data_IF_564395646004
#
_entry.id   IF_564395646004
#
_cell.length_a   1.000
_cell.length_b   1.000
_cell.length_c   1.000
_cell.angle_alpha   90.00
_cell.angle_beta   90.00
_cell.angle_gamma   90.00
#
_symmetry.space_group_name_H-M   'P 1'
#
loop_
_entity.id
_entity.type
_entity.pdbx_description
1 polymer ?
#
# COMPACT_ATOMS: atom_id res chain seq x y z
N UNK A 1 -17.02 -84.12 3.03
CA UNK A 1 -15.90 -83.53 3.94
C UNK A 1 -15.95 -82.16 3.99
N UNK A 2 -15.87 -81.34 4.96
CA UNK A 2 -14.90 -80.51 4.94
C UNK A 2 -14.71 -79.04 3.42
N UNK A 3 -14.94 -77.50 3.82
CA UNK A 3 -15.32 -77.38 4.80
C UNK A 3 -15.79 -75.45 4.62
N UNK A 4 -16.83 -74.72 4.86
CA UNK A 4 -16.17 -74.00 5.86
C UNK A 4 -16.53 -72.42 5.40
N UNK A 5 -17.39 -71.12 5.73
CA UNK A 5 -16.60 -69.81 5.26
C UNK A 5 -17.02 -68.70 4.38
N UNK A 6 -18.63 -68.13 4.73
CA UNK A 6 -18.58 -67.12 5.36
C UNK A 6 -17.76 -65.94 5.29
N UNK A 7 -18.98 -64.45 5.53
CA UNK A 7 -19.02 -63.14 5.41
C UNK A 7 -18.56 -62.75 3.69
N UNK A 8 -19.38 -61.80 3.84
CA UNK A 8 -19.74 -60.28 4.51
C UNK A 8 -20.66 -58.95 3.67
N UNK A 9 -21.54 -59.27 4.30
CA UNK A 9 -22.58 -57.49 3.71
C UNK A 9 -21.37 -56.41 3.60
N UNK A 10 -21.46 -55.18 2.54
CA UNK A 10 -20.62 -54.40 1.89
C UNK A 10 -21.69 -53.42 1.40
N UNK A 11 -22.22 -52.51 2.84
CA UNK A 11 -23.23 -51.66 2.44
C UNK A 11 -22.53 -50.13 1.99
N UNK A 12 -21.94 -49.52 0.70
CA UNK A 12 -21.25 -48.48 0.42
C UNK A 12 -22.58 -47.76 0.64
N UNK A 13 -22.59 -46.97 1.14
CA UNK A 13 -22.30 -45.35 1.60
C UNK A 13 -21.66 -44.09 0.80
N UNK A 14 -22.67 -43.58 -0.18
CA UNK A 14 -22.04 -42.89 -1.21
C UNK A 14 -21.69 -41.46 -0.74
N UNK A 15 -20.40 -40.90 -0.80
CA UNK A 15 -19.83 -39.85 0.47
C UNK A 15 -20.13 -38.92 -1.07
N UNK A 16 -20.74 -38.11 -0.74
CA UNK A 16 -20.87 -36.70 -1.46
C UNK A 16 -19.70 -35.74 -1.51
N UNK A 17 -18.88 -35.52 -3.05
CA UNK A 17 -17.75 -34.53 -2.41
C UNK A 17 -17.80 -33.17 -3.07
N UNK A 18 -18.38 -32.52 -1.80
CA UNK A 18 -18.38 -31.28 -2.15
C UNK A 18 -16.74 -30.42 -2.56
N UNK A 19 -16.60 -30.15 -3.54
CA UNK A 19 -15.71 -29.36 -3.94
C UNK A 19 -15.60 -28.32 -3.22
N UNK A 20 -14.81 -28.29 -2.08
CA UNK A 20 -15.05 -26.57 -1.45
C UNK A 20 -13.08 -26.33 -2.28
N UNK A 21 -13.03 -25.43 -2.69
CA UNK A 21 -11.58 -24.77 -3.41
C UNK A 21 -11.32 -24.49 -2.35
N UNK A 22 -10.13 -24.53 -1.90
CA UNK A 22 -9.26 -23.99 -0.76
C UNK A 22 -9.23 -22.44 -1.46
N UNK A 23 -10.12 -21.71 -1.06
CA UNK A 23 -9.35 -20.22 -0.90
C UNK A 23 -7.75 -20.42 -0.51
N UNK A 24 -7.15 -20.12 -0.87
CA UNK A 24 -5.51 -20.03 -1.23
C UNK A 24 -5.66 -18.31 -0.36
N UNK A 25 -5.95 -17.82 0.86
CA UNK A 25 -5.71 -16.78 1.30
C UNK A 25 -3.88 -16.76 0.76
N UNK A 26 -3.85 -16.19 0.03
CA UNK A 26 -2.24 -15.77 -0.35
C UNK A 26 -1.99 -15.19 1.08
N UNK A 27 -0.74 -15.73 2.18
CA UNK A 27 0.36 -15.12 2.99
C UNK A 27 0.36 -14.34 1.83
N UNK A 28 0.59 -12.99 1.65
CA UNK A 28 1.38 -12.00 1.47
C UNK A 28 2.17 -11.81 2.86
N UNK A 29 2.69 -12.91 3.46
CA UNK A 29 4.00 -13.04 3.97
C UNK A 29 5.24 -11.89 3.33
N UNK A 30 4.70 -10.68 3.58
CA UNK A 30 5.74 -9.25 3.65
C UNK A 30 6.53 -9.71 4.59
N UNK A 31 7.78 -9.88 3.63
CA UNK A 31 8.98 -10.14 3.76
C UNK A 31 9.17 -8.83 4.63
N UNK A 32 9.40 -8.93 6.17
CA UNK A 32 9.64 -8.17 7.13
C UNK A 32 11.02 -8.04 7.13
N UNK A 33 12.13 -7.41 6.09
CA UNK A 33 13.29 -7.68 5.66
C UNK A 33 14.22 -6.42 4.79
N UNK A 34 13.37 -5.49 4.01
CA UNK A 34 13.68 -4.84 3.14
C UNK A 34 12.86 -3.33 3.01
N UNK A 35 12.44 -3.29 3.71
CA UNK A 35 11.57 -1.77 3.86
C UNK A 35 12.70 -0.54 4.44
N UNK A 36 12.99 -0.27 2.56
CA UNK A 36 13.58 0.46 2.38
C UNK A 36 12.86 2.38 3.14
N UNK A 37 13.91 2.93 3.79
CA UNK A 37 12.94 4.09 4.55
C UNK A 37 13.85 5.34 4.49
N UNK A 38 14.91 5.17 3.42
CA UNK A 38 15.27 6.06 2.79
C UNK A 38 15.09 6.28 1.21
N UNK A 39 13.74 6.84 0.96
CA UNK A 39 13.27 7.23 0.18
C UNK A 39 14.08 7.65 -0.77
N UNK A 40 14.99 8.91 -0.77
CA UNK A 40 16.19 9.42 -1.33
C UNK A 40 17.38 8.38 -1.96
N UNK A 41 17.73 7.09 -1.58
CA UNK A 41 18.57 6.66 -1.77
C UNK A 41 18.09 5.62 -3.25
N UNK A 42 16.59 5.15 -2.81
CA UNK A 42 15.68 4.31 -3.85
C UNK A 42 14.90 5.13 -4.41
N UNK A 43 15.03 6.20 -4.79
CA UNK A 43 13.93 6.85 -5.69
C UNK A 43 14.46 8.14 -6.39
N UNK A 44 14.09 8.64 -7.37
CA UNK A 44 15.18 10.30 -7.77
C UNK A 44 13.79 10.98 -7.47
N UNK A 45 14.82 11.92 -6.15
CA UNK A 45 14.44 13.24 -5.33
C UNK A 45 13.94 14.01 -6.48
N UNK A 46 14.14 13.89 -7.59
CA UNK A 46 14.18 15.02 -8.87
C UNK A 46 12.66 14.64 -9.97
N UNK A 47 12.61 13.60 -10.06
CA UNK A 47 11.46 12.77 -10.44
C UNK A 47 9.87 13.06 -10.25
N UNK A 48 9.91 13.59 -9.02
CA UNK A 48 8.26 13.51 -8.09
C UNK A 48 7.63 14.34 -8.70
N UNK A 49 6.15 13.81 -9.27
CA UNK A 49 5.21 14.29 -9.70
C UNK A 49 3.71 14.18 -9.11
N UNK A 50 2.79 15.50 -8.98
CA UNK A 50 1.58 14.86 -8.57
C UNK A 50 0.70 14.58 -9.82
N UNK A 51 -0.21 13.74 -10.02
CA UNK A 51 -1.23 12.91 -10.92
C UNK A 51 -2.30 13.14 -10.02
N UNK A 52 -3.28 13.94 -10.59
CA UNK A 52 -4.75 13.89 -10.19
C UNK A 52 -5.13 14.17 -8.89
N UNK A 53 -4.35 14.88 -8.43
CA UNK A 53 -4.29 15.91 -7.55
C UNK A 53 -3.93 14.49 -5.74
N UNK A 54 -3.65 13.59 -6.15
CA UNK A 54 -3.72 12.45 -5.16
C UNK A 54 -2.71 10.91 -5.28
N UNK A 55 -2.29 11.25 -6.85
CA UNK A 55 -1.51 10.49 -7.10
C UNK A 55 0.20 10.74 -7.09
N UNK A 56 1.02 10.12 -6.12
CA UNK A 56 2.39 10.84 -6.28
C UNK A 56 3.01 9.54 -7.30
N UNK A 57 3.21 10.21 -8.36
CA UNK A 57 4.54 9.22 -9.00
C UNK A 57 5.98 9.54 -8.94
N UNK A 58 6.88 8.78 -8.98
CA UNK A 58 8.06 8.82 -9.26
C UNK A 58 9.26 7.49 -9.48
N UNK A 59 10.55 7.69 -10.03
CA UNK A 59 10.75 6.61 -10.05
C UNK A 59 11.75 5.92 -9.13
N UNK A 60 11.52 4.41 -8.97
CA UNK A 60 12.25 3.71 -8.09
C UNK A 60 13.09 2.77 -8.59
N UNK A 61 14.60 2.49 -7.61
CA UNK A 61 15.35 1.51 -8.17
C UNK A 61 15.04 0.10 -7.35
N UNK A 62 15.11 -1.18 -8.69
CA UNK A 62 14.69 -2.55 -8.14
C UNK A 62 15.99 -3.01 -7.28
N UNK A 63 15.69 -4.49 -6.92
CA UNK A 63 17.27 -4.46 -6.38
C UNK A 63 18.01 -5.50 -7.14
N UNK A 64 17.27 -5.80 -8.51
CA UNK A 64 18.11 -5.86 -9.45
C UNK A 64 18.83 -4.34 -10.16
N UNK A 65 18.48 -3.44 -9.36
CA UNK A 65 19.24 -2.38 -9.87
C UNK A 65 18.34 -1.29 -11.16
N UNK A 66 17.71 -2.03 -11.39
CA UNK A 66 16.74 -1.14 -12.67
C UNK A 66 16.03 -0.30 -12.37
N UNK A 67 15.80 0.81 -12.74
CA UNK A 67 14.70 1.89 -12.63
C UNK A 67 13.66 1.65 -12.67
N UNK A 68 12.29 1.57 -12.14
CA UNK A 68 11.51 1.59 -12.15
C UNK A 68 10.02 2.33 -12.23
N UNK A 69 8.73 3.09 -12.96
CA UNK A 69 7.97 4.37 -12.73
C UNK A 69 6.92 3.40 -11.94
N UNK A 70 6.69 4.09 -10.79
CA UNK A 70 5.80 3.48 -9.52
C UNK A 70 4.80 5.24 -9.31
N UNK A 71 3.64 4.77 -8.71
CA UNK A 71 2.60 5.28 -7.92
C UNK A 71 2.03 5.39 -7.15
N UNK A 72 1.43 5.99 -5.82
CA UNK A 72 0.83 5.71 -4.98
C UNK A 72 -0.26 6.72 -4.39
N UNK A 73 -1.00 6.18 -4.23
CA UNK A 73 -2.47 6.95 -4.27
C UNK A 73 -2.36 7.64 -2.35
N UNK A 74 -1.77 8.89 -2.18
CA UNK A 74 -1.49 9.28 -1.19
C UNK A 74 -2.99 9.42 -0.21
N UNK A 75 -4.36 9.20 -0.91
CA UNK A 75 -5.42 9.15 0.17
C UNK A 75 -5.38 7.88 0.94
N UNK A 76 -4.68 6.94 0.75
CA UNK A 76 -4.37 5.41 1.24
C UNK A 76 -3.31 5.47 1.76
N UNK A 77 -2.19 6.80 1.78
CA UNK A 77 -1.47 6.80 3.00
C UNK A 77 -1.57 7.80 3.98
N UNK A 78 -2.02 9.06 3.78
CA UNK A 78 -2.26 10.35 4.47
C UNK A 78 -3.90 10.96 4.99
N UNK A 79 -4.05 11.25 5.70
CA UNK A 79 -4.62 11.97 6.52
C UNK A 79 -5.03 13.43 6.93
N UNK A 80 -5.86 14.01 7.20
CA UNK A 80 -5.59 15.45 7.73
C UNK A 80 -5.88 15.46 9.44
N UNK A 81 -4.79 16.30 10.01
CA UNK A 81 -5.20 16.01 11.47
C UNK A 81 -5.21 17.26 11.85
N UNK A 82 -6.15 18.33 11.83
CA UNK A 82 -6.54 19.25 12.54
C UNK A 82 -6.05 20.72 11.81
N UNK A 83 -5.55 20.55 10.11
CA UNK A 83 -5.15 21.12 9.44
C UNK A 83 -3.68 21.03 9.34
N UNK A 84 -2.88 19.55 9.77
CA UNK A 84 -1.84 18.99 9.16
C UNK A 84 -1.97 17.73 8.81
N UNK A 85 -1.01 17.58 7.68
CA UNK A 85 -0.69 16.26 6.63
C UNK A 85 0.02 15.18 7.51
N UNK A 86 -0.75 14.22 8.20
CA UNK A 86 0.22 12.94 8.55
C UNK A 86 -0.06 11.67 8.30
N UNK A 87 0.92 11.08 8.69
CA UNK A 87 0.72 9.65 7.83
C UNK A 87 -0.51 9.02 8.52
N UNK A 88 -1.71 8.58 7.66
CA UNK A 88 -2.57 7.86 8.75
C UNK A 88 -3.39 6.49 7.12
N UNK A 89 -2.96 5.61 7.43
CA UNK A 89 -3.44 4.82 6.23
C UNK A 89 -5.24 4.71 6.27
N UNK A 90 -5.02 4.83 4.90
CA UNK A 90 -7.27 5.38 4.83
C UNK A 90 -7.24 6.56 4.86
N UNK A 91 -6.45 7.28 4.97
CA UNK A 91 -6.88 8.83 5.92
C UNK A 91 -7.52 9.60 5.28
N UNK A 92 -7.59 9.72 3.39
CA UNK A 92 -8.15 10.63 2.65
C UNK A 92 -8.02 12.10 2.91
N UNK A 93 -7.05 11.98 2.83
CA UNK A 93 -6.82 13.73 3.35
C UNK A 93 -7.19 14.75 1.90
N UNK A 94 -7.48 14.19 0.72
CA UNK A 94 -7.64 14.73 -0.50
C UNK A 94 -9.47 15.58 0.18
N UNK A 95 -10.23 15.00 1.24
CA UNK A 95 -11.36 15.65 1.35
C UNK A 95 -10.99 16.75 1.90
N UNK A 96 -10.01 17.57 2.93
CA UNK A 96 -10.10 18.24 3.43
C UNK A 96 -8.91 19.50 3.41
N UNK A 97 -7.94 18.59 1.87
CA UNK A 97 -6.95 19.56 1.29
C UNK A 97 -6.78 20.12 0.47
N UNK A 98 -5.63 20.66 -0.03
CA UNK A 98 -5.55 21.09 -1.50
C UNK A 98 -5.52 20.33 -2.76
N UNK A 99 -5.81 20.17 -3.55
CA UNK A 99 -5.55 18.78 -4.26
C UNK A 99 -5.76 19.63 -6.21
N UNK A 100 -5.60 20.82 -6.11
CA UNK A 100 -5.97 21.34 -7.18
C UNK A 100 -4.63 20.99 -7.94
N UNK A 101 -4.64 20.92 -9.38
CA UNK A 101 -3.05 21.16 -10.11
C UNK A 101 -2.03 21.95 -9.71
N UNK A 102 -1.31 21.49 -9.08
CA UNK A 102 -0.12 22.56 -8.77
C UNK A 102 -0.13 23.10 -7.52
N UNK A 103 -1.13 22.34 -6.59
CA UNK A 103 -1.13 22.97 -5.27
C UNK A 103 -0.29 22.51 -4.04
N UNK A 104 0.54 21.46 -4.80
CA UNK A 104 2.00 20.46 -3.96
C UNK A 104 2.83 21.15 -4.58
N UNK A 105 3.34 21.12 -3.52
CA UNK A 105 4.70 21.68 -3.33
C UNK A 105 5.89 20.41 -2.90
N UNK A 106 7.30 19.85 -3.65
CA UNK A 106 8.01 19.22 -3.45
C UNK A 106 8.91 20.47 -2.69
N UNK A 107 9.38 19.88 -1.39
CA UNK A 107 10.60 20.44 -0.88
C UNK A 107 11.38 19.39 -0.62
N UNK A 108 12.84 19.49 -0.70
CA UNK A 108 14.24 18.75 -0.70
C UNK A 108 13.82 17.31 -0.91
N UNK A 109 13.12 17.50 -2.16
CA UNK A 109 12.96 16.06 -2.89
C UNK A 109 12.36 15.01 -2.04
N UNK A 110 11.99 15.11 -0.96
CA UNK A 110 11.79 13.64 -0.11
C UNK A 110 10.53 14.14 0.63
N UNK A 111 10.26 15.84 0.39
CA UNK A 111 9.10 16.80 1.04
C UNK A 111 7.76 16.33 0.65
N UNK A 112 6.41 16.36 0.71
CA UNK A 112 5.53 16.49 0.17
C UNK A 112 4.41 17.85 0.82
N UNK A 113 4.34 18.94 0.02
CA UNK A 113 3.48 20.01 1.22
C UNK A 113 2.56 20.41 0.36
N UNK A 114 1.43 20.21 1.17
CA UNK A 114 0.14 21.21 0.33
C UNK A 114 -0.55 21.68 1.63
N UNK A 115 -1.88 22.64 1.53
CA UNK A 115 -2.52 23.28 2.82
C UNK A 115 -3.88 22.31 3.01
N UNK A 116 -4.37 22.10 4.29
CA UNK A 116 -5.04 21.77 5.17
C UNK A 116 -6.16 22.51 5.80
N UNK A 117 -7.48 22.10 5.48
CA UNK A 117 -8.45 22.81 6.73
C UNK A 117 -8.43 22.31 7.63
N UNK A 118 -8.23 23.09 8.85
CA UNK A 118 -8.08 23.15 10.41
C UNK A 118 -9.73 22.89 11.12
N UNK A 119 -9.95 22.38 11.93
CA UNK A 119 -11.02 22.26 12.38
C UNK A 119 -11.82 23.68 12.93
N UNK A 120 -11.35 24.86 13.31
CA UNK A 120 -11.78 26.27 13.19
C UNK A 120 -12.14 26.29 11.80
N UNK A 121 -11.92 25.77 10.90
CA UNK A 121 -12.35 26.26 9.06
C UNK A 121 -10.75 26.83 8.46
N UNK A 122 -9.59 27.57 9.38
CA UNK A 122 -8.62 27.70 8.46
C UNK A 122 -8.00 26.92 7.69
N UNK A 123 -7.13 27.31 6.78
CA UNK A 123 -6.76 26.73 5.93
C UNK A 123 -5.39 26.83 6.17
N UNK A 124 -4.28 25.90 6.57
CA UNK A 124 -3.14 25.55 6.98
C UNK A 124 -2.08 24.91 6.22
N UNK A 125 -0.56 26.08 5.97
CA UNK A 125 0.07 24.97 5.10
C UNK A 125 0.90 23.89 5.76
N UNK A 126 1.38 22.54 5.21
CA UNK A 126 1.54 21.65 6.02
C UNK A 126 2.11 20.68 5.24
N UNK A 127 3.01 19.81 5.44
CA UNK A 127 4.18 18.94 4.95
C UNK A 127 4.09 17.51 5.47
N UNK A 128 4.49 17.00 4.70
CA UNK A 128 4.75 15.52 5.28
C UNK A 128 5.73 14.73 4.31
N UNK A 129 6.99 13.95 5.36
CA UNK A 129 8.44 13.64 4.92
C UNK A 129 7.52 12.17 3.94
N UNK A 130 7.98 12.23 3.15
CA UNK A 130 7.76 10.65 1.63
C UNK A 130 7.99 8.99 3.03
N UNK A 131 9.17 10.20 3.78
CA UNK A 131 10.18 8.49 4.41
C UNK A 131 8.93 8.28 5.18
N UNK A 132 8.37 9.36 5.80
CA UNK A 132 7.32 8.98 6.97
C UNK A 132 6.23 8.33 6.88
N UNK A 133 5.40 7.95 5.38
CA UNK A 133 4.17 7.52 5.03
C UNK A 133 4.36 6.36 3.93
N UNK A 134 5.92 6.24 3.47
CA UNK A 134 5.92 5.42 2.14
C UNK A 134 7.42 4.64 2.29
N UNK A 135 7.05 3.17 1.95
CA UNK A 135 8.30 2.68 1.62
C UNK A 135 8.45 2.34 0.43
N UNK A 136 9.70 1.65 -0.30
CA UNK A 136 10.01 0.76 -1.22
C UNK A 136 10.26 -0.54 -1.06
N UNK A 137 9.76 -1.24 -1.67
CA UNK A 137 10.31 -2.93 -1.79
C UNK A 137 10.72 -3.24 -3.04
N UNK A 138 11.80 -3.49 -3.43
CA UNK A 138 12.27 -4.26 -5.04
C UNK A 138 11.92 -2.87 -6.05
N UNK A 139 11.89 -2.01 -5.69
CA UNK A 139 11.94 -0.98 -7.08
C UNK A 139 10.09 -0.62 -7.12
N UNK A 140 9.29 -0.91 -6.08
CA UNK A 140 7.52 -1.12 -5.64
C UNK A 140 7.43 -0.12 -4.65
N UNK A 141 6.31 1.03 -5.06
CA UNK A 141 6.37 2.27 -4.34
C UNK A 141 5.06 1.77 -3.20
N UNK A 142 4.97 2.01 -2.00
CA UNK A 142 3.78 1.53 -1.30
C UNK A 142 3.35 2.20 0.20
N UNK A 143 2.20 2.52 1.00
CA UNK A 143 1.89 3.19 1.99
C UNK A 143 2.77 2.29 3.14
N UNK A 144 3.01 3.16 4.47
CA UNK A 144 3.42 1.84 5.33
C UNK A 144 2.31 2.03 6.13
N UNK A 145 1.95 0.12 6.56
CA UNK A 145 1.10 -0.40 7.32
C UNK A 145 1.01 0.10 8.78
#
# INVERSE_FOLDING_TARGET
MKMISNFATILTVAAALVSASPIISSPDAVAAGNEKRQMYKYCNDDDWNMKSGTILNGWCRADDGTMRPESIDLNQCLGNANGKLVHQPGGGYANSCDTAPGSHSFSSGTTVCTTCTSGDGSRKPTCAAIDDFATVNNGRLSCRG
#
